data_IF_769954622693
#
_entry.id   IF_769954622693
#
_cell.length_a   1.000
_cell.length_b   1.000
_cell.length_c   1.000
_cell.angle_alpha   90.00
_cell.angle_beta   90.00
_cell.angle_gamma   90.00
#
_symmetry.space_group_name_H-M   'P 1'
#
loop_
_entity.id
_entity.type
_entity.pdbx_description
1 polymer ?
#
# COMPACT_ATOMS: atom_id res chain seq x y z
N UNK A 1 26.28 19.47 26.83
CA UNK A 1 25.67 18.45 25.72
C UNK A 1 24.31 18.48 26.67
N UNK A 2 23.18 19.29 27.02
CA UNK A 2 22.13 19.25 27.44
C UNK A 2 20.72 18.07 26.43
N UNK A 3 20.47 16.82 27.17
CA UNK A 3 19.93 16.27 26.95
C UNK A 3 18.25 16.43 27.09
N UNK A 4 17.83 17.02 26.02
CA UNK A 4 16.61 17.45 25.62
C UNK A 4 15.80 16.32 25.95
N UNK A 5 15.15 16.20 27.35
CA UNK A 5 14.13 15.36 27.27
C UNK A 5 12.93 15.25 26.64
N UNK A 6 12.48 14.28 25.71
CA UNK A 6 11.33 14.45 24.36
C UNK A 6 10.52 14.41 25.84
N UNK A 7 9.31 15.72 25.59
CA UNK A 7 7.96 15.60 26.25
C UNK A 7 7.60 14.05 26.26
N UNK A 8 6.78 13.82 27.39
CA UNK A 8 6.03 12.99 27.84
C UNK A 8 4.89 12.57 27.00
N UNK A 9 4.33 11.56 26.12
CA UNK A 9 3.71 10.66 25.65
C UNK A 9 1.87 11.37 25.99
N UNK A 10 1.15 12.40 25.74
CA UNK A 10 0.23 12.99 25.77
C UNK A 10 -0.72 12.56 24.78
N UNK A 11 -2.19 12.05 26.02
CA UNK A 11 -3.01 11.18 25.66
C UNK A 11 -3.96 12.17 24.72
N UNK A 12 -4.04 12.97 23.24
CA UNK A 12 -5.33 13.36 22.60
C UNK A 12 -6.55 12.98 22.96
N UNK A 13 -7.36 14.57 23.89
CA UNK A 13 -8.42 14.53 24.16
C UNK A 13 -9.66 14.47 23.72
N UNK A 14 -9.77 14.90 22.14
CA UNK A 14 -10.22 14.87 21.25
C UNK A 14 -10.12 14.36 20.08
N UNK A 15 -9.79 12.72 20.29
CA UNK A 15 -9.34 11.59 19.35
C UNK A 15 -10.57 10.45 19.96
N UNK A 16 -10.96 9.64 19.03
CA UNK A 16 -11.81 8.31 19.40
C UNK A 16 -10.61 7.01 18.71
N UNK A 17 -10.54 6.14 19.41
CA UNK A 17 -10.02 4.74 18.93
C UNK A 17 -11.34 3.89 18.14
N UNK A 18 -11.12 3.82 16.83
CA UNK A 18 -11.99 3.50 16.23
C UNK A 18 -11.34 1.56 15.47
N UNK A 19 -11.91 -0.02 15.46
CA UNK A 19 -11.46 -0.51 14.75
C UNK A 19 -11.72 -0.55 13.84
N UNK A 20 -11.47 -0.49 12.55
CA UNK A 20 -11.41 -0.98 10.99
C UNK A 20 -11.34 -2.23 10.77
N UNK A 21 -10.52 -2.73 11.10
CA UNK A 21 -10.46 -4.27 10.79
C UNK A 21 -10.12 -5.09 12.14
N UNK A 22 -10.79 -6.80 12.39
CA UNK A 22 -10.36 -7.73 13.23
C UNK A 22 -10.59 -9.36 12.65
N UNK A 23 -9.67 -9.58 12.75
CA UNK A 23 -10.15 -11.21 12.74
C UNK A 23 -8.82 -11.93 13.35
N UNK A 24 -9.53 -12.59 14.31
CA UNK A 24 -8.09 -13.16 15.11
C UNK A 24 -7.21 -14.50 14.08
N UNK A 25 -7.71 -15.10 13.23
CA UNK A 25 -7.48 -15.48 12.05
C UNK A 25 -6.59 -15.37 11.34
N UNK A 26 -6.13 -13.27 11.06
CA UNK A 26 -5.40 -12.79 10.16
C UNK A 26 -4.61 -12.15 11.05
N UNK A 27 -3.67 -11.88 10.66
CA UNK A 27 -2.37 -10.61 10.49
C UNK A 27 -2.96 -9.53 9.57
N UNK A 28 -3.04 -8.13 10.08
CA UNK A 28 -3.76 -6.91 9.52
C UNK A 28 -2.76 -5.83 9.22
N UNK A 29 -1.72 -5.53 8.28
CA UNK A 29 -1.52 -3.89 8.53
C UNK A 29 -0.92 -3.44 7.13
N UNK A 30 0.06 -2.05 7.27
CA UNK A 30 0.59 -1.56 6.35
C UNK A 30 -0.51 -0.85 5.54
N UNK A 31 -1.53 -0.28 6.24
CA UNK A 31 -2.33 0.52 5.13
C UNK A 31 -1.10 1.86 4.69
N UNK A 32 -0.12 2.54 4.78
CA UNK A 32 0.88 3.12 4.49
C UNK A 32 1.07 2.69 2.88
N UNK A 33 1.12 1.34 2.79
CA UNK A 33 1.33 0.74 1.46
C UNK A 33 0.74 0.28 0.36
N UNK A 34 -0.40 0.31 1.08
CA UNK A 34 -1.57 0.37 0.48
C UNK A 34 -2.66 1.40 0.43
N UNK A 35 -2.85 2.19 1.08
CA UNK A 35 -3.09 3.54 0.63
C UNK A 35 -4.30 4.23 1.77
N UNK A 36 -4.96 5.09 2.16
CA UNK A 36 -6.21 5.76 2.59
C UNK A 36 -6.27 7.18 1.98
N UNK A 37 -8.28 6.89 1.64
CA UNK A 37 -8.80 8.30 0.55
C UNK A 37 -9.64 8.57 1.26
N UNK A 38 -9.94 9.51 1.89
CA UNK A 38 -10.86 10.85 1.89
C UNK A 38 -11.67 10.84 0.72
N UNK A 39 -12.87 10.47 0.54
CA UNK A 39 -13.57 10.82 -0.39
C UNK A 39 -14.50 11.76 -0.05
N UNK A 40 -15.29 11.95 1.35
CA UNK A 40 -15.88 13.24 1.48
C UNK A 40 -15.87 13.56 2.93
N UNK A 41 -16.44 14.13 3.58
CA UNK A 41 -16.80 14.00 5.23
C UNK A 41 -16.42 12.43 6.23
N UNK A 42 -17.73 12.05 5.27
CA UNK A 42 -18.26 10.71 5.39
C UNK A 42 -17.79 9.46 5.14
N UNK A 43 -17.23 9.61 3.91
CA UNK A 43 -17.08 8.22 2.70
C UNK A 43 -15.45 8.31 3.24
N UNK A 44 -14.75 7.17 3.68
CA UNK A 44 -13.25 6.55 3.59
C UNK A 44 -12.86 5.62 3.08
N UNK A 45 -11.75 5.30 2.79
CA UNK A 45 -11.63 4.10 1.78
C UNK A 45 -10.22 3.96 2.27
N UNK A 46 -9.87 2.80 3.00
CA UNK A 46 -8.81 2.31 3.49
C UNK A 46 -7.95 0.90 2.63
N UNK A 47 -7.07 0.94 2.29
CA UNK A 47 -6.65 -0.23 1.47
C UNK A 47 -5.64 -0.89 2.97
N UNK A 48 -4.95 -2.17 2.56
CA UNK A 48 -3.71 -2.76 3.60
C UNK A 48 -3.90 -4.16 3.61
N UNK A 49 -2.88 -4.81 3.67
CA UNK A 49 -2.65 -6.17 3.31
C UNK A 49 -3.24 -6.93 4.76
N UNK A 50 -3.77 -8.18 4.76
CA UNK A 50 -3.89 -9.15 5.73
C UNK A 50 -3.41 -10.55 5.05
N UNK A 51 -2.65 -11.31 5.77
CA UNK A 51 -2.19 -12.32 5.81
C UNK A 51 -3.10 -13.89 6.85
N UNK A 52 -3.17 -14.92 6.72
CA UNK A 52 -3.71 -15.91 7.54
C UNK A 52 -2.38 -15.91 8.91
N UNK A 53 -2.90 -15.85 10.18
CA UNK A 53 -1.62 -15.57 11.43
C UNK A 53 -2.19 -16.43 12.64
N UNK A 54 -1.64 -17.53 12.85
CA UNK A 54 -2.30 -18.48 13.94
C UNK A 54 -1.58 -18.01 15.40
N UNK A 55 -0.83 -17.31 15.47
CA UNK A 55 -0.23 -16.12 16.88
C UNK A 55 0.81 -17.17 17.61
N UNK A 56 1.19 -18.63 16.82
CA UNK A 56 1.54 -19.70 17.71
C UNK A 56 2.83 -18.89 18.22
N UNK A 57 3.78 -18.83 17.28
CA UNK A 57 5.20 -18.34 17.25
C UNK A 57 5.63 -16.92 16.92
N UNK A 58 6.99 -16.80 17.13
CA UNK A 58 7.12 -15.05 16.14
C UNK A 58 7.77 -15.52 14.79
N UNK A 59 7.42 -16.51 14.21
CA UNK A 59 7.55 -17.05 12.66
C UNK A 59 6.31 -16.73 12.21
N UNK A 60 5.12 -17.09 12.60
CA UNK A 60 3.55 -16.97 12.02
C UNK A 60 3.63 -15.26 12.05
N UNK A 61 3.93 -14.73 12.83
CA UNK A 61 4.43 -12.94 12.49
C UNK A 61 4.90 -12.50 11.59
N UNK A 62 5.94 -13.18 10.98
CA UNK A 62 7.39 -12.50 9.73
C UNK A 62 6.53 -12.45 8.93
N UNK A 63 7.08 -11.56 8.35
CA UNK A 63 6.96 -10.86 6.88
C UNK A 63 7.00 -12.01 5.72
N UNK A 64 7.91 -12.62 5.99
CA UNK A 64 8.07 -13.86 4.82
C UNK A 64 6.21 -14.63 5.03
N UNK A 65 5.74 -14.85 6.69
CA UNK A 65 4.26 -15.36 6.55
C UNK A 65 3.21 -14.95 6.22
N UNK A 66 3.18 -14.02 6.56
CA UNK A 66 1.52 -13.15 6.68
C UNK A 66 1.56 -11.77 5.26
N UNK A 67 3.51 -11.70 4.78
CA UNK A 67 2.52 -10.77 3.71
C UNK A 67 3.33 -11.75 2.12
N UNK A 68 4.94 -12.12 2.33
CA UNK A 68 5.22 -12.75 0.92
C UNK A 68 4.18 -14.25 0.54
N UNK A 69 4.04 -14.82 1.64
CA UNK A 69 3.57 -16.31 1.38
C UNK A 69 1.98 -15.98 1.45
N UNK A 70 1.48 -15.49 2.81
CA UNK A 70 0.12 -15.29 2.70
C UNK A 70 -0.77 -14.24 2.45
N UNK A 71 0.18 -13.15 2.09
CA UNK A 71 -0.63 -11.64 2.13
C UNK A 71 -2.07 -11.43 0.83
N UNK A 72 -2.60 -11.13 0.98
CA UNK A 72 -3.94 -10.56 0.44
C UNK A 72 -4.06 -9.32 0.47
N UNK A 73 -4.05 -8.18 -0.74
CA UNK A 73 -4.48 -7.41 -0.77
C UNK A 73 -6.04 -6.70 -0.65
N UNK A 74 -6.67 -5.99 0.05
CA UNK A 74 -8.01 -5.48 0.42
C UNK A 74 -8.33 -4.24 0.74
N UNK A 75 -9.32 -3.89 0.36
CA UNK A 75 -9.96 -2.47 1.20
C UNK A 75 -11.38 -2.99 1.80
N UNK A 76 -11.72 -1.79 3.06
CA UNK A 76 -13.07 -1.59 3.30
C UNK A 76 -13.28 -0.22 3.21
N UNK A 77 -14.45 0.34 2.91
CA UNK A 77 -14.67 1.32 3.37
C UNK A 77 -16.04 1.92 4.45
N UNK A 78 -15.25 3.03 4.86
CA UNK A 78 -16.50 3.60 6.34
C UNK A 78 -17.25 4.84 4.93
N UNK A 79 -18.88 4.30 5.42
CA UNK A 79 -19.44 5.67 4.70
C UNK A 79 -20.31 6.95 5.67
N UNK A 80 -19.72 6.65 7.22
CA UNK A 80 -20.48 7.17 8.11
C UNK A 80 -19.20 8.30 9.11
N UNK A 81 -18.02 8.68 8.29
CA UNK A 81 -16.69 9.47 8.83
C UNK A 81 -16.24 8.82 9.44
N UNK A 82 -16.22 7.30 9.11
CA UNK A 82 -14.89 6.50 9.85
C UNK A 82 -15.39 5.48 10.95
N UNK A 83 -16.85 5.46 11.54
CA UNK A 83 -17.37 5.33 12.98
C UNK A 83 -17.58 4.05 12.85
N UNK A 84 -17.78 3.02 11.40
CA UNK A 84 -18.05 1.95 11.44
C UNK A 84 -17.67 1.00 9.84
N UNK A 85 -16.55 0.06 10.16
CA UNK A 85 -16.06 -0.36 8.47
C UNK A 85 -16.79 -2.01 8.83
N UNK A 86 -17.89 -2.80 8.22
CA UNK A 86 -18.74 -3.50 8.14
C UNK A 86 -17.70 -4.77 7.30
N UNK A 87 -17.89 -5.24 7.88
CA UNK A 87 -17.04 -7.16 7.21
C UNK A 87 -17.57 -7.54 5.74
N UNK A 88 -18.80 -6.75 5.71
CA UNK A 88 -19.36 -7.64 4.46
C UNK A 88 -18.77 -6.25 2.93
N UNK A 89 -18.53 -5.01 3.75
CA UNK A 89 -17.60 -4.42 2.62
C UNK A 89 -15.81 -4.46 2.45
N UNK A 90 -15.58 -5.71 3.19
CA UNK A 90 -14.38 -6.08 2.61
C UNK A 90 -13.98 -6.57 1.29
N UNK A 91 -13.26 -5.99 0.69
CA UNK A 91 -13.01 -6.05 -1.29
C UNK A 91 -11.70 -6.72 -0.93
N UNK A 92 -11.46 -8.18 -1.79
CA UNK A 92 -10.38 -8.63 -1.88
C UNK A 92 -10.02 -7.86 -3.42
N UNK A 93 -8.85 -7.32 -3.53
CA UNK A 93 -8.33 -6.99 -4.65
C UNK A 93 -7.29 -8.20 -5.28
N UNK A 94 -6.76 -9.15 -4.58
CA UNK A 94 -5.80 -10.48 -5.06
C UNK A 94 -5.00 -11.23 -3.62
N UNK A 95 -4.67 -12.52 -3.81
CA UNK A 95 -3.72 -12.70 -3.04
C UNK A 95 -2.34 -12.26 -3.43
N UNK A 96 -1.23 -11.92 -2.72
CA UNK A 96 -0.41 -10.92 -3.12
C UNK A 96 0.72 -11.42 -4.29
N UNK A 97 0.34 -13.21 -4.17
CA UNK A 97 0.72 -14.30 -5.48
C UNK A 97 0.23 -14.44 -6.65
N UNK A 98 -0.91 -14.21 -6.30
CA UNK A 98 -2.23 -14.10 -7.45
C UNK A 98 -1.25 -12.82 -8.80
N UNK A 99 -1.54 -11.73 -8.17
CA UNK A 99 -0.57 -10.34 -8.54
C UNK A 99 0.47 -10.87 -9.13
N UNK A 100 1.53 -11.13 -8.01
CA UNK A 100 2.12 -11.13 -8.54
C UNK A 100 3.06 -11.80 -9.80
N UNK A 101 2.22 -13.04 -10.01
CA UNK A 101 2.65 -14.03 -11.05
C UNK A 101 2.61 -13.15 -12.55
N UNK A 102 1.45 -12.84 -12.89
CA UNK A 102 1.52 -12.05 -14.20
C UNK A 102 2.92 -10.84 -14.60
N UNK A 103 3.42 -10.54 -13.29
CA UNK A 103 4.21 -9.37 -13.79
C UNK A 103 5.56 -10.38 -13.81
N UNK A 104 5.76 -11.35 -13.66
CA UNK A 104 6.68 -12.20 -14.45
C UNK A 104 6.70 -13.33 -15.67
N UNK A 105 5.17 -13.59 -15.80
CA UNK A 105 5.16 -14.59 -16.76
C UNK A 105 4.65 -14.65 -18.21
N UNK A 106 3.78 -13.19 -17.52
CA UNK A 106 2.70 -12.42 -19.14
C UNK A 106 3.64 -11.22 -19.73
N UNK A 107 3.70 -10.78 -21.21
CA UNK A 107 3.58 -9.62 -21.21
C UNK A 107 3.56 -8.61 -20.03
N UNK A 108 3.92 -7.13 -20.76
CA UNK A 108 4.04 -6.30 -19.63
C UNK A 108 2.13 -5.74 -19.96
N UNK A 109 0.94 -5.41 -19.48
CA UNK A 109 -0.06 -4.96 -19.67
C UNK A 109 0.44 -3.57 -19.66
N UNK A 110 -1.10 -2.93 -20.10
CA UNK A 110 -0.98 -1.53 -20.46
C UNK A 110 -2.08 -1.08 -19.99
N UNK A 111 -2.12 -0.36 -19.05
CA UNK A 111 -3.74 0.26 -18.70
C UNK A 111 -4.87 0.22 -19.84
N UNK A 112 -6.08 0.48 -19.32
CA UNK A 112 -7.06 0.45 -20.66
C UNK A 112 -7.47 1.79 -20.90
N UNK A 113 -7.04 2.83 -20.17
CA UNK A 113 -6.86 4.24 -20.21
C UNK A 113 -5.45 4.71 -19.94
N UNK A 114 -5.15 6.25 -20.20
CA UNK A 114 -4.40 6.22 -19.70
C UNK A 114 -4.83 7.17 -17.94
N UNK A 115 -3.80 7.39 -16.65
CA UNK A 115 -4.24 7.75 -15.57
C UNK A 115 -5.12 9.08 -15.89
N UNK A 116 -5.56 9.84 -15.32
CA UNK A 116 -6.22 10.45 -14.76
C UNK A 116 -6.04 11.34 -13.65
N UNK A 117 -4.78 11.80 -12.77
CA UNK A 117 -4.18 11.88 -12.14
C UNK A 117 -4.69 13.09 -10.68
N UNK A 118 -5.42 13.78 -11.41
CA UNK A 118 -6.30 14.55 -10.88
C UNK A 118 -7.49 14.55 -10.69
N UNK A 119 -7.82 12.93 -11.02
CA UNK A 119 -9.60 12.28 -10.86
C UNK A 119 -9.76 12.13 -9.57
N UNK A 120 -10.66 13.19 -8.68
CA UNK A 120 -10.97 12.41 -7.45
C UNK A 120 -11.47 10.98 -7.15
N UNK A 121 -11.88 10.59 -8.54
CA UNK A 121 -12.50 9.00 -8.68
C UNK A 121 -10.81 8.11 -8.69
N UNK A 122 -9.63 8.55 -8.93
CA UNK A 122 -8.67 8.00 -9.24
C UNK A 122 -7.88 7.38 -7.79
N UNK A 123 -7.53 6.49 -7.57
CA UNK A 123 -6.82 5.88 -6.18
C UNK A 123 -6.00 4.25 -6.80
N UNK A 124 -4.92 4.42 -6.00
CA UNK A 124 -3.68 3.39 -6.01
C UNK A 124 -3.54 2.92 -5.14
N UNK A 125 -3.52 1.40 -5.06
CA UNK A 125 -2.87 0.54 -3.95
C UNK A 125 -1.29 -0.07 -4.92
N UNK A 126 -0.36 0.09 -3.51
CA UNK A 126 0.97 -0.34 -4.36
C UNK A 126 1.34 -1.96 -3.85
N UNK A 127 2.08 -2.40 -4.28
CA UNK A 127 2.61 -4.32 -4.33
C UNK A 127 3.51 -3.35 -3.01
N UNK A 128 4.27 -4.42 -2.36
CA UNK A 128 5.02 -4.62 -1.38
C UNK A 128 5.38 -4.23 0.43
N UNK A 129 4.65 -4.93 1.03
CA UNK A 129 5.68 -4.68 2.31
C UNK A 129 7.02 -5.08 2.42
N UNK A 130 6.96 -6.12 1.76
CA UNK A 130 9.07 -6.33 1.76
C UNK A 130 9.09 -6.71 0.32
N UNK A 131 10.45 -6.21 -0.57
CA UNK A 131 10.40 -6.87 -2.06
C UNK A 131 10.92 -7.99 -1.81
N UNK A 132 10.37 -8.97 -3.56
CA UNK A 132 10.63 -10.47 -3.19
C UNK A 132 12.23 -10.78 -3.37
N UNK A 133 12.74 -11.70 -2.67
CA UNK A 133 14.31 -11.74 -3.08
C UNK A 133 15.05 -12.07 -4.19
N UNK A 134 14.03 -12.85 -5.10
CA UNK A 134 13.98 -12.43 -6.78
C UNK A 134 13.13 -11.34 -7.26
N UNK A 135 13.88 -10.73 -7.80
CA UNK A 135 12.98 -9.41 -8.43
C UNK A 135 12.98 -8.51 -7.48
N UNK A 136 14.20 -7.89 -6.55
CA UNK A 136 14.08 -6.98 -5.27
C UNK A 136 13.80 -5.26 -6.39
N UNK A 137 14.19 -5.63 -7.47
CA UNK A 137 13.37 -4.13 -8.41
C UNK A 137 12.15 -4.36 -9.00
N UNK A 138 11.32 -5.40 -8.70
CA UNK A 138 9.59 -5.09 -9.32
C UNK A 138 9.27 -4.19 -8.23
N UNK A 139 9.14 -3.29 -8.58
CA UNK A 139 7.29 -2.54 -8.21
C UNK A 139 6.10 -2.54 -9.03
N UNK A 140 4.93 -2.22 -8.30
CA UNK A 140 4.33 -2.77 -9.20
C UNK A 140 2.75 -1.58 -8.42
N UNK A 141 1.48 -1.08 -8.71
CA UNK A 141 0.28 -0.43 -8.70
C UNK A 141 -1.33 -1.55 -9.39
N UNK A 142 -1.83 -1.35 -8.68
CA UNK A 142 -3.31 -1.41 -8.81
C UNK A 142 -3.95 -0.44 -8.55
N UNK A 143 -4.83 0.12 -9.83
CA UNK A 143 -5.22 1.30 -9.71
C UNK A 143 -7.08 0.78 -9.88
N UNK A 144 -8.05 2.36 -9.87
CA UNK A 144 -9.13 2.41 -9.86
C UNK A 144 -9.52 3.48 -10.31
N UNK A 145 -10.74 3.88 -10.69
CA UNK A 145 -11.14 5.13 -11.59
C UNK A 145 -12.57 5.32 -11.46
N UNK A 146 -13.11 4.35 -10.32
CA UNK A 146 -14.72 4.36 -9.51
C UNK A 146 -14.41 4.45 -7.78
N UNK A 147 -13.18 5.25 -7.62
CA UNK A 147 -13.19 5.39 -6.21
C UNK A 147 -13.48 4.40 -5.48
N UNK A 148 -12.35 3.41 -5.91
CA UNK A 148 -11.72 1.89 -5.33
C UNK A 148 -13.45 0.77 -5.45
N UNK A 149 -14.37 1.08 -6.32
CA UNK A 149 -14.98 0.17 -6.53
C UNK A 149 -14.66 -1.06 -7.47
N UNK A 150 -13.89 -0.92 -8.43
CA UNK A 150 -13.31 -2.08 -9.30
C UNK A 150 -11.73 -1.65 -9.22
N UNK A 151 -11.10 -2.28 -9.73
CA UNK A 151 -9.31 -2.39 -9.63
C UNK A 151 -8.57 -2.98 -11.15
N UNK A 152 -8.23 -2.27 -11.54
CA UNK A 152 -7.50 -2.65 -12.63
C UNK A 152 -5.63 -3.15 -12.60
N UNK A 153 -5.11 -4.11 -12.83
CA UNK A 153 -3.64 -4.12 -12.95
C UNK A 153 -3.56 -5.49 -12.39
N UNK A 154 -2.17 -5.65 -11.95
CA UNK A 154 -1.01 -4.81 -11.64
C UNK A 154 -0.52 -4.03 -12.64
N UNK A 155 0.17 -3.51 -12.55
CA UNK A 155 1.46 -2.24 -13.50
C UNK A 155 2.39 -2.22 -13.27
N UNK A 156 3.23 -2.21 -13.70
CA UNK A 156 4.79 -2.42 -13.38
C UNK A 156 5.46 -1.35 -13.11
N UNK A 157 5.93 -0.94 -12.02
CA UNK A 157 6.58 0.44 -12.07
C UNK A 157 7.68 0.22 -12.57
N UNK A 158 8.69 0.99 -13.23
CA UNK A 158 9.82 0.93 -13.56
C UNK A 158 10.99 1.39 -12.25
N UNK A 159 11.92 0.12 -12.30
CA UNK A 159 12.84 0.33 -11.48
C UNK A 159 13.48 1.50 -10.89
N UNK A 160 13.80 2.50 -11.81
CA UNK A 160 14.32 3.56 -11.77
C UNK A 160 16.25 3.60 -11.82
N UNK A 161 16.14 2.72 -12.20
CA UNK A 161 17.75 2.37 -11.98
C UNK A 161 18.54 1.55 -10.46
N UNK A 162 17.36 1.76 -9.46
CA UNK A 162 17.39 1.04 -8.18
C UNK A 162 17.82 -0.61 -8.25
N UNK A 163 18.44 -0.95 -7.18
CA UNK A 163 18.43 -2.19 -6.70
C UNK A 163 17.04 -2.71 -6.11
N UNK A 164 16.66 -2.40 -5.33
CA UNK A 164 15.19 -2.57 -4.71
C UNK A 164 14.35 -1.07 -5.10
N UNK A 165 12.81 -1.45 -4.88
CA UNK A 165 12.02 -0.74 -5.64
C UNK A 165 10.57 -1.04 -4.18
N UNK A 166 10.23 -0.07 -3.72
CA UNK A 166 8.94 -0.30 -2.90
C UNK A 166 7.81 0.84 -3.15
N UNK A 167 7.06 0.66 -4.19
CA UNK A 167 6.03 1.87 -4.30
C UNK A 167 5.11 1.95 -3.45
N UNK A 168 4.63 3.53 -2.89
CA UNK A 168 3.31 3.95 -2.27
C UNK A 168 2.41 4.40 -3.08
N UNK A 169 0.96 4.06 -2.78
CA UNK A 169 0.09 4.97 -3.37
C UNK A 169 -0.01 6.63 -3.91
N UNK A 170 1.00 7.13 -2.75
CA UNK A 170 0.73 8.64 -2.58
C UNK A 170 1.36 9.07 -3.71
N UNK A 171 1.06 10.44 -4.08
CA UNK A 171 1.73 11.07 -5.27
C UNK A 171 1.41 12.72 -4.87
N UNK A 172 1.42 13.53 -5.84
CA UNK A 172 1.48 14.86 -5.86
C UNK A 172 1.64 15.17 -7.12
N UNK A 173 0.21 15.68 -8.08
CA UNK A 173 0.52 16.45 -8.88
C UNK A 173 0.71 18.16 -9.05
N UNK A 174 1.56 18.29 -9.93
CA UNK A 174 2.11 19.56 -10.14
C UNK A 174 1.68 20.17 -10.73
N UNK A 175 1.36 21.88 -11.16
CA UNK A 175 0.64 22.54 -12.09
C UNK A 175 1.20 22.62 -13.57
N UNK A 176 2.09 21.33 -13.39
CA UNK A 176 2.80 21.83 -15.21
C UNK A 176 2.04 20.66 -15.40
N UNK A 177 1.63 19.24 -15.06
CA UNK A 177 1.26 18.45 -15.22
C UNK A 177 2.11 17.17 -14.63
N UNK A 178 3.11 17.33 -14.15
CA UNK A 178 4.49 16.16 -13.62
C UNK A 178 3.76 15.55 -12.27
N UNK A 179 3.76 14.35 -12.16
CA UNK A 179 3.15 13.29 -11.13
C UNK A 179 4.61 13.14 -10.36
N UNK A 180 4.45 13.56 -9.15
CA UNK A 180 5.52 13.15 -8.60
C UNK A 180 5.05 12.01 -7.32
N UNK A 181 5.41 10.49 -7.81
CA UNK A 181 5.35 9.33 -7.07
C UNK A 181 6.20 9.06 -5.58
N UNK A 182 5.44 9.38 -4.88
CA UNK A 182 6.69 8.46 -4.19
C UNK A 182 7.05 7.21 -3.65
N UNK A 183 8.73 6.91 -3.80
CA UNK A 183 9.10 5.49 -3.70
C UNK A 183 10.06 5.69 -2.70
N UNK A 184 10.22 4.38 -1.92
CA UNK A 184 11.39 3.90 -1.33
C UNK A 184 12.11 3.27 -2.08
N UNK A 185 13.26 3.45 -2.06
CA UNK A 185 14.00 2.54 -3.05
C UNK A 185 15.81 2.24 -2.36
N UNK A 186 16.43 1.42 -2.75
CA UNK A 186 17.60 1.58 -2.67
C UNK A 186 18.82 1.27 -3.70
N UNK A 187 20.04 1.23 -3.24
CA UNK A 187 21.25 1.25 -4.00
C UNK A 187 21.82 0.09 -4.45
N UNK A 188 21.82 -0.52 -3.50
CA UNK A 188 22.92 -2.36 -2.68
C UNK A 188 22.01 -2.72 -2.41
N UNK A 189 22.41 -4.12 -3.39
CA UNK A 189 21.63 -5.86 -2.50
C UNK A 189 21.58 -6.42 -1.70
N UNK A 190 20.53 -5.23 -0.33
CA UNK A 190 19.94 -5.91 0.64
C UNK A 190 20.70 -5.31 2.11
N UNK A 191 19.73 -5.04 2.95
CA UNK A 191 20.19 -5.03 4.61
C UNK A 191 21.38 -4.43 4.80
N UNK A 192 20.50 -2.86 4.57
CA UNK A 192 21.74 -1.80 5.29
C UNK A 192 22.33 -1.26 4.95
N UNK A 193 21.45 0.49 5.17
CA UNK A 193 22.16 2.04 5.21
C UNK A 193 22.32 2.51 4.09
N UNK A 194 21.01 2.37 3.24
CA UNK A 194 20.87 3.46 2.72
C UNK A 194 19.36 3.75 1.54
N UNK A 195 18.45 3.60 2.42
CA UNK A 195 16.63 3.73 2.14
C UNK A 195 16.98 4.83 1.97
N UNK A 196 16.70 5.53 0.36
CA UNK A 196 16.13 6.72 0.01
C UNK A 196 14.64 6.61 -0.25
N UNK A 197 14.38 7.81 0.15
CA UNK A 197 12.69 8.26 -0.70
C UNK A 197 13.40 9.19 -1.66
N UNK A 198 12.81 8.84 -2.51
CA UNK A 198 12.95 9.37 -4.09
C UNK A 198 11.68 9.54 -5.04
N UNK A 199 11.09 10.63 -4.97
CA UNK A 199 9.99 11.44 -6.63
C UNK A 199 10.31 11.16 -7.83
N UNK A 200 9.64 9.84 -8.06
CA UNK A 200 10.10 9.54 -9.95
C UNK A 200 8.74 10.58 -10.04
N UNK A 201 8.89 11.24 -11.74
CA UNK A 201 8.37 11.75 -12.13
C UNK A 201 7.93 10.91 -13.48
N UNK A 202 5.97 10.75 -13.37
CA UNK A 202 5.70 9.98 -14.61
C UNK A 202 5.02 10.67 -15.37
N UNK A 203 5.15 10.91 -16.38
CA UNK A 203 4.44 11.05 -17.84
C UNK A 203 2.76 11.03 -17.35
#
# INVERSE_FOLDING_TARGET
>A
MDTERYPSAERPTDAEHITIYYDSAYFAGWPFNHGFKAISEDELLVSFSRGPCNYASFYDRSHTVVDARGGEYVTMRSTDGGRTWPMAGLQSLGSRQDIERPLYTEPEAAPSAPYDWESPDFFLTAGFGIPPERNQDLGYLQISRDRGRSWEGPFRMPAFGFAWVQVKPDYIVRPDGVVLLVVAVGIGGGAGRHRKVNVCAAP
#
